data_IF_072206582671
#
_entry.id   IF_072206582671
#
_cell.length_a   1.000
_cell.length_b   1.000
_cell.length_c   1.000
_cell.angle_alpha   90.00
_cell.angle_beta   90.00
_cell.angle_gamma   90.00
#
_symmetry.space_group_name_H-M   'P 1'
#
loop_
_entity.id
_entity.type
_entity.pdbx_description
1 polymer ?
#
# COMPACT_ATOMS: atom_id res chain seq x y z
N UNK A 1 -53.60 -76.96 31.59
CA UNK A 1 -52.60 -77.29 33.20
C UNK A 1 -51.98 -77.79 31.51
N UNK A 2 -51.14 -76.63 30.78
CA UNK A 2 -49.90 -78.01 29.79
C UNK A 2 -48.76 -77.15 30.27
N UNK A 3 -48.29 -77.86 30.43
CA UNK A 3 -46.17 -77.80 30.61
C UNK A 3 -45.56 -77.98 29.40
N UNK A 4 -44.91 -76.91 29.25
CA UNK A 4 -44.31 -76.59 28.00
C UNK A 4 -42.59 -76.81 28.51
N UNK A 5 -41.77 -77.62 28.14
CA UNK A 5 -40.19 -78.21 28.22
C UNK A 5 -39.58 -77.24 27.29
N UNK A 6 -38.51 -76.56 27.98
CA UNK A 6 -37.49 -75.78 27.07
C UNK A 6 -36.55 -76.61 26.49
N UNK A 7 -36.08 -76.35 25.37
CA UNK A 7 -35.52 -76.88 24.32
C UNK A 7 -34.13 -76.37 24.74
N UNK A 8 -32.73 -77.43 25.09
CA UNK A 8 -30.98 -77.05 24.66
C UNK A 8 -31.14 -76.23 23.62
N UNK A 9 -30.76 -75.21 23.52
CA UNK A 9 -30.05 -74.02 22.65
C UNK A 9 -28.23 -74.29 22.38
N UNK A 10 -28.37 -75.34 21.12
CA UNK A 10 -27.06 -75.81 20.66
C UNK A 10 -26.24 -74.24 20.10
N UNK A 11 -25.44 -73.92 21.28
CA UNK A 11 -24.16 -72.95 21.31
C UNK A 11 -23.26 -73.42 19.91
N UNK A 12 -22.98 -72.85 18.62
CA UNK A 12 -22.00 -73.37 17.44
C UNK A 12 -21.02 -72.43 18.18
N UNK A 13 -19.85 -73.92 18.26
CA UNK A 13 -18.56 -73.72 18.66
C UNK A 13 -18.02 -73.43 17.65
N UNK A 14 -17.26 -71.48 17.72
CA UNK A 14 -16.33 -70.91 17.11
C UNK A 14 -14.69 -71.76 17.13
N UNK A 15 -14.82 -72.18 15.90
CA UNK A 15 -13.21 -72.46 15.29
C UNK A 15 -12.67 -71.27 15.50
N UNK A 16 -11.93 -71.38 16.33
CA UNK A 16 -10.57 -70.62 16.33
C UNK A 16 -9.60 -71.20 15.14
N UNK A 17 -9.76 -70.41 14.37
CA UNK A 17 -8.47 -70.32 13.03
C UNK A 17 -7.54 -69.67 13.44
N UNK A 18 -6.53 -71.12 13.99
CA UNK A 18 -5.62 -70.83 14.22
C UNK A 18 -4.33 -70.07 13.30
N UNK A 19 -4.51 -68.93 12.96
CA UNK A 19 -3.59 -68.45 11.79
C UNK A 19 -2.22 -69.18 11.95
N UNK A 20 -1.37 -70.03 10.69
CA UNK A 20 -0.55 -70.45 10.79
C UNK A 20 0.54 -69.11 10.88
N UNK A 21 1.41 -68.45 12.18
CA UNK A 21 2.20 -67.61 11.28
C UNK A 21 3.33 -67.87 10.52
N UNK A 22 3.46 -67.67 8.97
CA UNK A 22 4.61 -68.08 8.51
C UNK A 22 5.66 -67.18 8.60
N UNK A 23 6.64 -67.62 9.01
CA UNK A 23 7.86 -67.33 9.22
C UNK A 23 7.89 -66.38 7.83
N UNK A 24 8.67 -65.02 7.96
CA UNK A 24 9.09 -64.38 7.06
C UNK A 24 10.71 -65.37 6.67
N UNK A 25 10.60 -65.10 5.48
CA UNK A 25 12.17 -65.38 5.02
C UNK A 25 13.41 -63.90 4.58
N UNK A 26 14.32 -64.01 4.97
CA UNK A 26 15.35 -63.28 5.03
C UNK A 26 15.53 -62.89 3.52
N UNK A 27 15.62 -63.20 2.44
CA UNK A 27 15.12 -62.96 1.42
C UNK A 27 13.56 -62.09 1.33
N UNK A 28 12.71 -62.37 1.87
CA UNK A 28 11.55 -60.94 1.99
C UNK A 28 11.56 -60.10 3.09
N UNK A 29 12.23 -60.76 3.47
CA UNK A 29 12.66 -58.91 4.24
C UNK A 29 13.61 -58.04 3.33
N UNK A 30 14.71 -58.95 3.03
CA UNK A 30 15.86 -58.10 2.42
C UNK A 30 15.19 -57.15 1.44
N UNK A 31 13.84 -57.77 0.00
CA UNK A 31 13.35 -56.85 -0.36
C UNK A 31 12.20 -56.28 -0.10
N UNK A 32 12.18 -56.55 1.04
CA UNK A 32 11.13 -55.46 1.55
C UNK A 32 11.58 -54.04 2.29
N UNK A 33 12.92 -54.26 2.67
CA UNK A 33 13.71 -53.23 3.41
C UNK A 33 14.32 -52.87 1.84
N UNK A 34 14.60 -53.00 0.62
CA UNK A 34 15.36 -52.08 -0.38
C UNK A 34 13.78 -51.13 -1.24
N UNK A 35 12.79 -52.26 -1.29
CA UNK A 35 11.70 -51.73 -1.75
C UNK A 35 11.30 -50.64 -1.08
N UNK A 36 11.01 -50.48 0.04
CA UNK A 36 10.91 -49.58 0.88
C UNK A 36 12.26 -48.44 1.23
N UNK A 37 12.83 -48.55 1.37
CA UNK A 37 14.09 -47.06 0.99
C UNK A 37 14.07 -46.48 -0.38
N UNK A 38 13.78 -47.33 -1.49
CA UNK A 38 13.71 -46.75 -2.62
C UNK A 38 12.46 -45.77 -2.79
N UNK A 39 11.17 -46.00 -2.09
CA UNK A 39 9.92 -45.64 -1.75
C UNK A 39 10.28 -43.82 -0.88
N UNK A 40 11.14 -44.52 -0.19
CA UNK A 40 11.38 -43.39 1.62
C UNK A 40 12.24 -42.50 0.59
N UNK A 41 13.57 -42.58 -0.27
CA UNK A 41 13.87 -42.03 -1.24
C UNK A 41 13.36 -40.96 -1.99
N UNK A 42 12.30 -41.68 -2.62
CA UNK A 42 11.46 -40.47 -3.48
C UNK A 42 10.52 -40.28 -2.89
N UNK A 43 10.14 -40.32 -2.25
CA UNK A 43 9.15 -39.53 -1.01
C UNK A 43 10.05 -38.58 -0.09
N UNK A 44 10.89 -38.09 -0.37
CA UNK A 44 12.66 -37.38 0.01
C UNK A 44 12.38 -36.71 -0.60
N UNK A 45 12.30 -36.48 -1.69
CA UNK A 45 12.78 -36.09 -3.32
C UNK A 45 11.86 -34.85 -3.60
N UNK A 46 10.72 -35.35 -3.39
CA UNK A 46 9.02 -34.90 -3.02
C UNK A 46 8.83 -33.86 -2.23
N UNK A 47 9.63 -34.53 -1.05
CA UNK A 47 8.67 -33.42 -0.08
C UNK A 47 9.79 -32.40 0.15
N UNK A 48 11.08 -32.71 -0.04
CA UNK A 48 12.07 -31.27 -0.15
C UNK A 48 11.56 -30.33 -1.68
N UNK A 49 11.01 -30.57 -2.11
CA UNK A 49 10.54 -30.10 -3.64
C UNK A 49 9.39 -28.91 -2.86
N UNK A 50 8.65 -29.38 -2.33
CA UNK A 50 7.50 -29.46 -2.10
C UNK A 50 7.28 -28.24 -0.35
N UNK A 51 8.56 -28.26 0.21
CA UNK A 51 9.50 -27.47 1.26
C UNK A 51 9.76 -25.81 0.51
N UNK A 52 10.65 -26.13 -0.19
CA UNK A 52 11.26 -25.30 -0.74
C UNK A 52 10.35 -24.27 -2.19
N UNK A 53 8.89 -25.10 -2.37
CA UNK A 53 8.05 -24.07 -3.41
C UNK A 53 7.45 -23.65 -2.11
N UNK A 54 6.87 -24.13 -1.35
CA UNK A 54 6.38 -23.57 -0.20
C UNK A 54 6.50 -22.35 0.24
N UNK A 55 8.20 -22.16 0.47
CA UNK A 55 8.69 -21.24 1.11
C UNK A 55 9.30 -19.58 0.26
N UNK A 56 8.71 -20.12 -0.87
CA UNK A 56 8.97 -19.16 -2.24
C UNK A 56 7.33 -18.56 -2.54
N UNK A 57 6.50 -19.52 -2.33
CA UNK A 57 4.95 -18.96 -2.57
C UNK A 57 4.86 -17.81 -1.15
N UNK A 58 5.40 -18.33 0.00
CA UNK A 58 5.26 -17.40 0.93
C UNK A 58 5.46 -16.06 1.46
N UNK A 59 7.07 -16.38 0.90
CA UNK A 59 7.89 -14.82 0.71
C UNK A 59 7.29 -14.19 -0.56
N UNK A 60 6.90 -14.68 -1.72
CA UNK A 60 6.10 -13.98 -3.05
C UNK A 60 4.95 -13.11 -2.31
N UNK A 61 4.36 -14.29 -1.59
CA UNK A 61 2.61 -13.13 -0.86
C UNK A 61 3.22 -12.33 0.03
N UNK A 62 3.98 -12.26 1.06
CA UNK A 62 4.74 -11.35 2.12
C UNK A 62 5.34 -9.89 1.19
N UNK A 63 6.02 -10.19 0.32
CA UNK A 63 6.37 -8.97 -0.62
C UNK A 63 5.41 -8.77 -1.02
N UNK A 64 4.35 -8.97 -1.89
CA UNK A 64 3.67 -8.58 -2.30
C UNK A 64 2.02 -8.03 -1.66
N UNK A 65 1.85 -8.29 -0.23
CA UNK A 65 1.34 -7.99 0.79
C UNK A 65 2.00 -6.60 1.13
N UNK A 66 3.56 -6.88 1.39
CA UNK A 66 4.09 -4.91 2.11
C UNK A 66 3.98 -4.17 0.91
N UNK A 67 4.26 -4.83 -0.39
CA UNK A 67 4.16 -4.23 -1.07
C UNK A 67 2.89 -2.93 -1.08
N UNK A 68 1.60 -3.50 -1.38
CA UNK A 68 0.15 -3.23 -1.29
C UNK A 68 0.05 -2.15 -0.06
N UNK A 69 0.17 -2.66 0.71
CA UNK A 69 0.51 -1.92 1.96
C UNK A 69 0.98 -0.56 2.06
N UNK A 70 2.40 -0.65 1.55
CA UNK A 70 2.74 0.46 1.46
C UNK A 70 2.22 1.63 0.43
N UNK A 71 1.70 0.71 -0.74
CA UNK A 71 0.99 2.15 -1.73
C UNK A 71 -0.08 2.14 -1.15
N UNK A 72 -0.32 1.42 -1.00
CA UNK A 72 -2.03 2.31 -0.11
C UNK A 72 -1.87 3.26 0.85
N UNK A 73 -0.60 3.29 2.20
CA UNK A 73 -0.87 4.26 2.73
C UNK A 73 -0.28 5.64 2.27
N UNK A 74 0.04 5.68 1.28
CA UNK A 74 1.18 6.32 -0.05
C UNK A 74 0.10 6.91 -0.49
N UNK A 75 -0.92 6.42 -1.10
CA UNK A 75 -2.39 6.62 -1.77
C UNK A 75 -3.37 7.47 -0.91
N UNK A 76 -3.36 7.14 0.45
CA UNK A 76 -4.35 7.67 1.59
C UNK A 76 -3.36 9.04 1.70
N UNK A 77 -2.27 9.11 2.04
CA UNK A 77 -1.72 10.06 2.24
C UNK A 77 -1.59 11.35 1.65
N UNK A 78 -1.32 11.28 0.30
CA UNK A 78 -1.47 11.72 -0.70
C UNK A 78 -2.68 12.38 -1.66
N UNK A 79 -3.57 11.37 -1.19
CA UNK A 79 -5.11 12.34 -1.13
C UNK A 79 -5.29 13.27 -0.24
N UNK A 80 -4.75 13.03 0.93
CA UNK A 80 -4.75 14.18 2.31
C UNK A 80 -4.12 15.08 2.07
N UNK A 81 -3.02 14.96 1.09
CA UNK A 81 -2.16 16.38 0.72
C UNK A 81 -3.20 17.82 0.23
N UNK A 82 -2.73 18.92 0.38
CA UNK A 82 -3.63 20.21 0.91
C UNK A 82 -4.76 20.17 1.60
N UNK A 83 -5.21 19.37 2.50
CA UNK A 83 -6.56 19.54 3.12
C UNK A 83 -6.39 20.56 4.33
N UNK A 84 -7.21 21.48 3.91
CA UNK A 84 -7.65 22.59 5.05
C UNK A 84 -8.67 22.53 5.78
N UNK A 85 -8.45 22.40 7.18
CA UNK A 85 -10.00 22.00 8.24
C UNK A 85 -10.73 23.06 7.97
N UNK A 86 -9.74 24.49 8.11
CA UNK A 86 -10.72 25.85 8.07
C UNK A 86 -11.17 26.43 6.53
N UNK A 87 -11.16 25.56 6.03
CA UNK A 87 -11.32 25.90 4.36
C UNK A 87 -12.54 26.45 4.48
N UNK A 88 -13.74 26.31 5.41
CA UNK A 88 -15.20 26.64 4.94
C UNK A 88 -15.06 28.28 5.48
N UNK A 89 -14.19 28.65 6.76
CA UNK A 89 -14.58 30.01 7.23
C UNK A 89 -14.30 30.98 5.90
N UNK A 90 -13.51 30.80 4.78
CA UNK A 90 -13.24 31.56 3.98
C UNK A 90 -14.00 31.10 2.83
N UNK A 91 -15.17 30.73 2.40
CA UNK A 91 -15.82 30.26 1.28
C UNK A 91 -16.40 31.89 0.78
N UNK A 92 -16.56 32.84 0.90
CA UNK A 92 -17.30 33.72 0.78
C UNK A 92 -16.79 34.92 1.42
N UNK A 93 -14.95 35.13 0.67
CA UNK A 93 -14.27 36.34 0.66
C UNK A 93 -15.41 37.31 0.44
N UNK A 94 -15.22 38.61 0.66
CA UNK A 94 -15.72 39.73 0.48
C UNK A 94 -15.30 40.08 -0.65
N UNK A 95 -16.22 40.62 -1.71
CA UNK A 95 -15.12 41.15 -3.12
C UNK A 95 -13.97 41.86 -3.04
N UNK A 96 -13.87 42.45 -1.89
CA UNK A 96 -12.85 43.56 -1.82
C UNK A 96 -11.78 42.85 -1.36
N UNK A 97 -11.85 41.47 -0.55
CA UNK A 97 -10.27 40.84 -0.11
C UNK A 97 -9.85 40.02 -1.24
N UNK A 98 -8.21 39.92 -1.29
CA UNK A 98 -8.04 38.39 -2.41
C UNK A 98 -8.64 37.47 -1.65
N UNK A 99 -8.99 36.45 -2.76
CA UNK A 99 -9.00 34.63 -2.35
C UNK A 99 -8.25 34.35 -1.41
N UNK A 100 -8.39 34.03 0.13
CA UNK A 100 -7.79 33.38 1.34
C UNK A 100 -6.82 32.52 0.42
N UNK A 101 -5.54 32.57 0.66
CA UNK A 101 -4.40 31.83 -0.09
C UNK A 101 -4.61 30.34 0.89
N UNK A 102 -4.78 28.91 0.68
CA UNK A 102 -4.95 27.57 1.63
C UNK A 102 -3.18 27.24 1.78
N UNK A 103 -2.57 27.95 3.20
CA UNK A 103 -1.58 27.30 3.83
C UNK A 103 -0.66 26.06 3.60
N UNK A 104 -1.90 25.04 3.01
CA UNK A 104 -1.54 23.52 3.10
C UNK A 104 -1.58 23.18 1.52
N UNK A 105 -1.48 24.45 0.69
CA UNK A 105 -1.76 23.80 -0.38
C UNK A 105 0.21 23.71 -1.36
N UNK A 106 1.03 23.86 -0.53
CA UNK A 106 2.63 23.93 -0.71
C UNK A 106 2.56 22.20 -1.41
N UNK A 107 3.41 21.40 -2.02
CA UNK A 107 3.66 20.45 -2.79
C UNK A 107 5.09 20.81 -3.51
N UNK A 108 5.86 20.11 -2.64
CA UNK A 108 7.46 20.18 -3.38
C UNK A 108 7.72 18.60 -4.15
N UNK A 109 8.10 18.14 -5.23
CA UNK A 109 7.89 19.50 -6.46
C UNK A 109 6.27 19.39 -6.81
N UNK A 110 6.41 20.93 -7.08
CA UNK A 110 4.97 21.13 -8.06
C UNK A 110 4.73 20.33 -8.86
N UNK A 111 5.28 19.99 -10.08
CA UNK A 111 5.57 19.49 -11.17
C UNK A 111 6.42 18.45 -11.41
N UNK A 112 6.79 17.27 -11.91
CA UNK A 112 7.59 16.54 -12.16
C UNK A 112 7.53 15.64 -13.11
N UNK A 113 7.41 16.19 -14.26
CA UNK A 113 7.08 15.32 -15.54
C UNK A 113 8.57 14.26 -15.62
N UNK A 114 9.72 14.39 -16.06
CA UNK A 114 10.64 13.07 -15.90
C UNK A 114 10.22 12.45 -14.66
N UNK A 115 9.67 12.83 -13.32
CA UNK A 115 9.71 11.99 -12.45
C UNK A 115 10.45 11.98 -11.17
N UNK A 116 10.58 12.19 -10.18
CA UNK A 116 11.26 12.38 -8.83
C UNK A 116 11.81 11.41 -7.73
N UNK A 117 11.86 11.00 -7.06
CA UNK A 117 12.56 9.86 -6.22
C UNK A 117 11.94 10.66 -4.81
N UNK A 118 11.14 11.68 -4.40
CA UNK A 118 10.66 12.76 -3.22
C UNK A 118 9.63 13.33 -3.70
N UNK A 119 9.32 13.23 -2.63
CA UNK A 119 7.94 14.18 -2.92
C UNK A 119 7.22 14.90 -1.24
N UNK A 120 6.95 16.20 -1.10
CA UNK A 120 6.49 16.43 0.53
C UNK A 120 5.46 17.44 0.08
N UNK A 121 4.49 17.23 0.95
CA UNK A 121 3.63 18.08 1.51
C UNK A 121 2.87 18.33 2.48
N UNK A 122 2.07 19.63 2.64
CA UNK A 122 1.13 19.25 4.00
C UNK A 122 -0.04 18.97 4.08
N UNK A 123 -0.74 19.17 5.28
CA UNK A 123 -2.12 18.77 5.58
C UNK A 123 -1.98 19.22 6.96
N UNK A 124 -3.80 20.07 6.82
CA UNK A 124 -4.20 19.85 8.62
C UNK A 124 -4.61 18.92 9.16
N UNK A 125 -3.97 18.91 10.41
CA UNK A 125 -4.45 17.84 11.56
C UNK A 125 -5.41 18.03 12.43
N UNK A 126 -5.95 19.61 12.59
CA UNK A 126 -6.40 20.12 13.65
C UNK A 126 -7.96 19.75 13.09
N UNK A 127 -8.62 19.13 13.28
CA UNK A 127 -10.18 19.13 13.12
C UNK A 127 -10.79 19.31 14.59
N UNK A 128 -10.07 19.67 15.39
CA UNK A 128 -10.79 20.56 16.93
C UNK A 128 -10.95 21.76 17.05
N UNK A 129 -12.39 21.88 16.73
CA UNK A 129 -12.99 22.90 17.27
C UNK A 129 -12.66 24.33 17.04
N UNK A 130 -12.75 25.28 16.74
CA UNK A 130 -13.22 26.79 16.94
C UNK A 130 -12.25 27.27 18.28
N UNK A 131 -11.67 27.30 18.38
CA UNK A 131 -10.39 28.40 19.38
C UNK A 131 -10.00 29.18 18.55
N UNK A 132 -10.81 30.58 18.62
CA UNK A 132 -10.63 31.97 17.83
C UNK A 132 -9.38 32.53 18.07
N UNK A 133 -8.21 31.73 18.77
CA UNK A 133 -6.67 32.35 18.79
C UNK A 133 -5.67 31.63 18.50
N UNK A 134 -6.10 30.20 17.52
CA UNK A 134 -5.21 29.67 17.00
C UNK A 134 -4.71 29.64 15.64
N UNK A 135 -3.71 29.97 15.28
CA UNK A 135 -2.55 30.62 14.12
C UNK A 135 -3.01 28.93 13.29
N UNK A 136 -4.15 28.76 12.81
CA UNK A 136 -4.55 27.71 11.81
C UNK A 136 -3.93 27.74 10.29
N UNK A 137 -3.66 29.26 10.17
CA UNK A 137 -3.45 29.65 8.77
C UNK A 137 -1.59 29.48 9.02
N UNK A 138 -1.06 28.72 9.56
CA UNK A 138 0.19 28.60 9.25
C UNK A 138 0.78 26.58 9.58
N UNK A 139 1.50 26.20 8.50
CA UNK A 139 1.72 25.03 8.44
C UNK A 139 2.47 24.61 9.55
N UNK A 140 2.28 23.47 10.73
CA UNK A 140 3.06 23.39 12.23
C UNK A 140 3.87 22.33 11.32
N UNK A 141 4.68 22.11 12.23
CA UNK A 141 5.96 20.88 11.81
C UNK A 141 5.21 19.25 11.68
N UNK A 142 4.70 19.26 12.27
CA UNK A 142 3.74 17.98 12.37
C UNK A 142 2.62 17.41 11.41
N UNK A 143 2.65 18.84 10.72
CA UNK A 143 1.57 19.08 9.24
C UNK A 143 2.14 18.60 8.16
N UNK A 144 3.83 18.12 8.20
CA UNK A 144 4.59 17.92 6.98
C UNK A 144 4.70 16.55 6.70
N UNK A 145 4.24 16.01 5.54
CA UNK A 145 4.46 14.66 5.33
C UNK A 145 5.12 14.58 3.94
N UNK A 146 5.43 13.00 3.85
CA UNK A 146 6.22 12.90 2.31
C UNK A 146 6.58 12.04 2.38
N UNK A 147 7.29 11.56 1.11
CA UNK A 147 7.76 10.38 0.84
C UNK A 147 9.12 10.50 -0.09
N UNK A 148 10.22 9.76 0.32
CA UNK A 148 11.48 9.58 -0.77
C UNK A 148 11.98 7.89 -0.89
N UNK A 149 12.75 7.95 -1.56
CA UNK A 149 13.40 6.62 -1.84
C UNK A 149 15.03 7.14 -1.08
N UNK A 150 14.99 6.32 0.50
CA UNK A 150 16.62 6.46 0.43
C UNK A 150 17.20 5.24 0.21
N UNK A 151 17.92 5.53 -1.27
CA UNK A 151 18.68 4.74 -1.82
C UNK A 151 20.07 3.73 -1.12
N UNK A 152 20.56 4.61 0.09
CA UNK A 152 21.97 3.94 1.13
C UNK A 152 21.34 2.64 1.54
N UNK A 153 19.72 2.61 2.54
CA UNK A 153 18.64 1.68 2.76
C UNK A 153 17.92 0.71 1.90
N UNK A 154 18.17 1.49 0.65
CA UNK A 154 17.00 0.89 -0.18
C UNK A 154 15.54 0.33 0.22
N UNK A 155 15.35 1.95 0.61
CA UNK A 155 13.47 2.01 1.60
C UNK A 155 13.25 2.99 1.16
N UNK A 156 12.14 2.99 1.39
CA UNK A 156 11.27 3.86 1.40
C UNK A 156 10.80 4.32 2.31
N UNK A 157 11.05 5.84 2.80
CA UNK A 157 10.70 6.65 3.98
C UNK A 157 9.45 7.41 3.68
N UNK A 158 8.67 7.65 5.12
CA UNK A 158 8.02 8.25 5.21
C UNK A 158 8.37 9.76 6.27
N UNK A 159 7.92 11.02 5.58
CA UNK A 159 8.16 11.82 6.60
C UNK A 159 6.88 12.29 7.73
N UNK A 160 7.17 12.33 8.69
CA UNK A 160 6.23 12.34 9.79
C UNK A 160 7.14 13.58 10.65
N UNK A 161 6.28 14.85 10.01
CA UNK A 161 6.72 15.97 10.13
C UNK A 161 7.82 16.36 9.74
N UNK A 162 8.54 18.04 10.17
CA UNK A 162 9.56 18.43 9.39
C UNK A 162 10.97 17.82 9.56
N UNK A 163 11.30 17.13 8.34
CA UNK A 163 12.89 16.97 8.89
C UNK A 163 12.67 15.23 9.66
N UNK A 164 11.84 14.99 10.29
CA UNK A 164 11.87 13.20 10.36
C UNK A 164 11.48 12.12 9.32
N UNK A 165 12.21 11.63 9.07
CA UNK A 165 12.02 10.70 8.34
C UNK A 165 12.43 9.21 8.59
N UNK A 166 11.53 8.37 8.53
CA UNK A 166 11.25 7.08 9.11
C UNK A 166 11.33 6.02 7.78
N UNK A 167 11.70 4.97 8.15
CA UNK A 167 11.48 3.78 7.21
C UNK A 167 10.10 3.30 6.73
N UNK A 168 9.44 3.22 5.62
CA UNK A 168 7.94 2.76 5.84
C UNK A 168 8.21 0.98 5.40
N UNK A 169 9.32 0.83 4.43
CA UNK A 169 9.08 -0.63 4.36
C UNK A 169 10.13 -1.13 4.97
N UNK A 170 10.58 -2.49 5.02
CA UNK A 170 11.12 -3.61 5.95
C UNK A 170 12.21 -3.92 4.87
N UNK A 171 13.56 -3.72 5.25
CA UNK A 171 14.43 -3.90 4.70
C UNK A 171 14.84 -5.15 4.73
N UNK A 172 14.31 -5.96 5.38
CA UNK A 172 14.84 -7.44 5.46
C UNK A 172 13.86 -8.31 4.91
N UNK A 173 12.38 -7.53 4.53
CA UNK A 173 11.55 -8.25 3.56
C UNK A 173 12.00 -8.09 2.18
N UNK A 174 11.84 -6.85 1.81
CA UNK A 174 12.18 -6.11 0.37
C UNK A 174 13.10 -5.26 0.16
N UNK A 175 13.56 -5.05 -1.11
CA UNK A 175 15.09 -3.86 -1.36
C UNK A 175 14.01 -3.02 -2.55
N UNK A 176 13.93 -1.91 -2.46
CA UNK A 176 13.64 -1.08 -3.02
C UNK A 176 14.59 -0.91 -4.13
N UNK A 177 14.18 -1.36 -5.51
CA UNK A 177 14.84 -1.32 -6.89
C UNK A 177 14.76 -0.04 -7.69
N UNK A 178 13.27 0.63 -7.73
CA UNK A 178 13.46 1.39 -8.34
C UNK A 178 12.19 2.70 -7.35
N UNK A 179 11.66 3.72 -7.57
CA UNK A 179 10.85 4.46 -6.73
C UNK A 179 10.84 5.84 -7.67
N UNK A 180 9.60 6.43 -8.43
CA UNK A 180 9.94 7.14 -9.28
C UNK A 180 8.22 7.55 -8.90
N UNK A 181 7.92 9.31 -9.22
CA UNK A 181 6.83 9.77 -8.94
C UNK A 181 6.76 10.89 -9.87
N UNK A 182 5.78 11.00 -10.51
CA UNK A 182 5.37 11.88 -12.03
C UNK A 182 4.69 12.39 -10.99
N UNK A 183 4.47 14.02 -11.40
CA UNK A 183 3.19 14.83 -11.31
C UNK A 183 3.17 15.78 -12.44
N UNK A 184 1.63 15.48 -12.10
CA UNK A 184 1.03 16.29 -14.01
C UNK A 184 0.33 17.36 -13.66
N UNK A 185 0.59 18.28 -13.22
CA UNK A 185 -0.78 19.78 -13.33
C UNK A 185 -1.46 19.62 -14.27
N UNK A 186 -2.93 19.69 -13.96
CA UNK A 186 -3.80 19.83 -14.97
C UNK A 186 -4.63 21.56 -14.64
N UNK A 187 -4.46 22.05 -15.55
CA UNK A 187 -5.45 23.75 -15.59
C UNK A 187 -6.49 23.72 -15.59
N UNK A 188 -7.42 23.67 -14.88
CA UNK A 188 -8.99 24.20 -15.59
C UNK A 188 -9.09 25.90 -15.96
N UNK A 189 -9.64 25.89 -16.91
CA UNK A 189 -9.99 27.83 -16.32
C UNK A 189 -11.57 27.61 -16.37
N UNK A 190 -12.28 27.97 -15.43
CA UNK A 190 -13.53 28.50 -15.15
C UNK A 190 -14.27 29.15 -15.75
N UNK A 191 -15.28 29.08 -16.41
CA UNK A 191 -15.74 30.48 -17.17
C UNK A 191 -16.11 31.60 -16.27
N UNK A 192 -15.39 32.65 -16.26
CA UNK A 192 -15.91 33.41 -15.34
C UNK A 192 -16.18 35.08 -16.23
N UNK A 193 -17.84 35.61 -15.32
CA UNK A 193 -18.57 36.41 -16.09
C UNK A 193 -17.96 37.95 -16.34
N UNK A 194 -16.80 38.06 -15.24
CA UNK A 194 -15.82 39.54 -15.55
C UNK A 194 -14.86 39.55 -16.02
N UNK A 195 -14.46 40.96 -16.42
CA UNK A 195 -12.71 40.61 -17.33
C UNK A 195 -12.34 41.70 -16.33
N UNK A 196 -10.84 40.60 -16.03
CA UNK A 196 -9.71 41.26 -15.52
C UNK A 196 -9.60 42.65 -15.53
N UNK A 197 -9.36 43.29 -14.16
CA UNK A 197 -8.58 44.76 -14.08
C UNK A 197 -7.30 44.81 -15.30
N UNK A 198 -8.14 46.25 -15.66
CA UNK A 198 -6.31 46.78 -16.15
C UNK A 198 -5.84 47.86 -15.09
N UNK A 199 -6.22 47.66 -13.69
CA UNK A 199 -5.07 48.34 -12.77
C UNK A 199 -4.76 47.40 -11.81
N UNK A 200 -4.16 48.05 -10.75
CA UNK A 200 -3.51 47.36 -9.48
C UNK A 200 -4.78 47.14 -8.50
N UNK A 201 -5.84 45.89 -9.06
CA UNK A 201 -6.38 45.24 -8.17
C UNK A 201 -6.63 43.94 -8.29
N UNK A 202 -7.44 43.50 -6.98
CA UNK A 202 -7.15 42.26 -6.72
C UNK A 202 -8.11 41.24 -7.93
N UNK A 203 -7.13 40.74 -9.17
CA UNK A 203 -7.85 40.24 -10.18
C UNK A 203 -8.63 38.90 -10.02
N UNK A 204 -10.06 38.90 -10.30
CA UNK A 204 -10.98 37.52 -9.90
C UNK A 204 -11.23 36.89 -10.80
N UNK A 205 -10.48 37.26 -11.86
CA UNK A 205 -11.33 36.54 -13.81
C UNK A 205 -9.87 36.62 -14.58
N UNK A 206 -9.47 35.48 -15.27
CA UNK A 206 -10.17 34.31 -15.01
C UNK A 206 -9.80 33.49 -13.88
N UNK A 207 -10.60 32.20 -13.30
CA UNK A 207 -10.34 31.83 -12.48
C UNK A 207 -9.94 30.46 -12.84
N UNK A 208 -8.64 30.19 -12.56
CA UNK A 208 -7.89 28.42 -12.81
C UNK A 208 -8.22 27.87 -11.72
N UNK A 209 -8.55 26.69 -12.13
CA UNK A 209 -8.45 25.41 -10.87
C UNK A 209 -7.15 24.97 -11.34
N UNK A 210 -6.19 24.68 -10.85
CA UNK A 210 -4.85 23.67 -10.84
C UNK A 210 -4.84 22.30 -9.86
N UNK A 211 -5.55 21.05 -11.01
CA UNK A 211 -5.36 20.25 -10.69
C UNK A 211 -4.29 19.32 -10.55
N UNK A 212 -3.83 18.76 -9.59
CA UNK A 212 -2.30 17.69 -9.62
C UNK A 212 -2.92 16.12 -9.70
N UNK A 213 -2.17 15.48 -10.66
CA UNK A 213 -2.32 14.18 -10.73
C UNK A 213 -1.31 13.95 -10.60
N UNK A 214 -0.82 12.91 -9.49
CA UNK A 214 0.43 12.05 -8.82
C UNK A 214 0.34 11.02 -9.25
N UNK A 215 1.52 10.10 -9.90
CA UNK A 215 1.20 8.63 -10.64
C UNK A 215 3.08 8.57 -9.58
N UNK A 216 2.96 7.34 -9.03
CA UNK A 216 4.22 6.90 -8.32
C UNK A 216 4.02 5.21 -8.75
N UNK A 217 5.35 5.37 -9.23
CA UNK A 217 6.08 3.36 -9.50
C UNK A 217 6.66 3.15 -8.45
N UNK A 218 6.56 1.93 -7.87
CA UNK A 218 7.58 1.39 -6.84
C UNK A 218 7.90 -0.10 -7.41
N UNK A 219 8.93 -0.23 -7.99
CA UNK A 219 9.50 -1.68 -8.46
C UNK A 219 10.29 -2.27 -7.21
N UNK A 220 10.18 -3.95 -6.56
CA UNK A 220 10.88 -4.20 -5.38
C UNK A 220 11.31 -5.54 -5.58
N UNK A 221 12.17 -6.22 -5.59
CA UNK A 221 12.86 -7.57 -4.81
C UNK A 221 13.26 -7.93 -3.64
N UNK A 222 12.49 -9.17 -3.60
CA UNK A 222 12.81 -9.83 -2.11
C UNK A 222 14.13 -10.15 -1.80
N UNK A 223 14.79 -9.69 -0.40
CA UNK A 223 15.68 -10.01 0.13
C UNK A 223 16.75 -11.34 0.11
N UNK A 224 15.29 -12.34 0.28
CA UNK A 224 16.56 -13.54 0.39
C UNK A 224 15.81 -14.14 -1.07
N UNK A 225 15.33 -13.68 -1.95
CA UNK A 225 15.18 -14.63 -3.18
C UNK A 225 14.98 -13.34 -4.26
N UNK A 226 16.55 -12.99 -4.85
CA UNK A 226 16.21 -11.83 -5.87
C UNK A 226 15.39 -11.67 -7.08
N UNK A 227 14.93 -13.38 -7.65
CA UNK A 227 13.93 -13.65 -8.66
C UNK A 227 12.73 -13.33 -8.26
N UNK A 228 12.16 -12.84 -7.21
CA UNK A 228 11.00 -12.67 -6.84
C UNK A 228 10.98 -10.61 -7.18
N UNK A 229 10.52 -10.54 -8.00
CA UNK A 229 10.21 -9.36 -8.22
C UNK A 229 8.70 -8.87 -8.51
N UNK A 230 8.74 -7.52 -7.97
CA UNK A 230 7.59 -7.20 -8.31
C UNK A 230 7.42 -5.83 -8.29
N UNK A 231 6.14 -5.56 -8.97
CA UNK A 231 6.06 -3.73 -9.31
C UNK A 231 4.35 -3.40 -9.34
N UNK A 232 4.25 -1.95 -8.62
CA UNK A 232 3.01 -1.68 -8.56
C UNK A 232 3.36 -0.01 -8.76
N UNK A 233 1.86 0.63 -9.54
CA UNK A 233 1.98 1.79 -10.26
C UNK A 233 0.49 2.27 -9.65
N UNK A 234 0.48 3.41 -9.28
CA UNK A 234 -0.91 4.18 -8.68
C UNK A 234 -0.90 5.27 -9.41
N UNK A 235 -2.05 6.06 -9.50
CA UNK A 235 -2.45 7.34 -10.02
C UNK A 235 -3.21 7.75 -8.58
N UNK A 236 -3.32 9.17 -8.25
CA UNK A 236 -4.16 9.30 -7.52
C UNK A 236 -4.21 10.87 -8.24
N UNK A 237 -5.76 11.77 -8.11
CA UNK A 237 -5.66 13.04 -8.10
C UNK A 237 -6.03 13.66 -6.65
N UNK A 238 -5.05 14.66 -6.90
CA UNK A 238 -5.50 15.84 -5.38
C UNK A 238 -7.07 16.09 -5.74
N UNK A 239 -7.72 16.23 -4.69
CA UNK A 239 -8.45 16.85 -4.58
C UNK A 239 -8.98 18.45 -3.69
N UNK A 240 -8.07 18.14 -2.71
CA UNK A 240 -7.53 19.86 -2.41
C UNK A 240 -6.82 21.14 -3.68
N UNK A 241 -7.76 20.82 -4.24
CA UNK A 241 -7.15 21.82 -5.27
C UNK A 241 -6.89 23.45 -4.73
N UNK A 242 -6.22 24.48 -5.29
CA UNK A 242 -5.85 25.73 -4.53
C UNK A 242 -6.57 26.56 -5.87
N UNK A 243 -7.47 27.20 -6.10
CA UNK A 243 -7.88 27.75 -7.47
C UNK A 243 -6.91 29.27 -7.16
N UNK A 244 -6.52 29.83 -8.67
CA UNK A 244 -5.78 30.33 -8.96
C UNK A 244 -6.44 31.76 -9.76
N UNK A 245 -5.42 32.89 -9.40
CA UNK A 245 -6.67 34.08 -10.83
C UNK A 245 -5.32 34.53 -11.14
N UNK A 246 -5.38 34.05 -12.94
CA UNK A 246 -4.38 34.43 -13.71
C UNK A 246 -4.55 35.71 -14.76
N UNK A 247 -4.88 36.80 -14.73
CA UNK A 247 -5.05 37.44 -15.72
C UNK A 247 -3.52 37.64 -17.02
N UNK A 248 -4.43 37.42 -17.93
CA UNK A 248 -3.38 37.57 -19.12
C UNK A 248 -2.10 38.88 -18.61
N UNK A 249 -1.02 38.46 -19.25
CA UNK A 249 -0.63 39.93 -19.34
C UNK A 249 -1.07 40.82 -20.12
N UNK A 250 -1.42 41.92 -19.96
CA UNK A 250 -1.92 42.93 -21.24
C UNK A 250 -0.88 43.13 -22.50
N UNK A 251 -1.33 42.61 -23.64
CA UNK A 251 -0.72 42.44 -24.84
C UNK A 251 -0.07 43.69 -25.11
N UNK A 252 0.93 43.69 -25.95
CA UNK A 252 1.90 44.84 -26.53
C UNK A 252 0.69 46.14 -27.05
#
# INVERSE_FOLDING_TARGET
MMRTTPHPSLRPARLLQRSRSLGLSVVELMIGITIGLFILAGASLVLTTQLGDNRRLLLEAQVQQDLRATADMMAHDIRAAGYWAHAYAQVWPDLTVPFPFNPYAAMAPRAAADGVDTLTFSRSLNEVAFDEGTDDDKVTDNEVAGFRWNKSNRTIDVQLGSGNWQALTDPAVLTITNFNIVITPVDLTLPCGATCPTGPGPAFCPLTLSARDVQYTISVEAVHDSSIRRRISNRIRLRNEVPRVVCPAPGP
#
